data_IF_416118891955
#
_entry.id   IF_416118891955
#
_cell.length_a   1.000
_cell.length_b   1.000
_cell.length_c   1.000
_cell.angle_alpha   90.00
_cell.angle_beta   90.00
_cell.angle_gamma   90.00
#
_symmetry.space_group_name_H-M   'P 1'
#
loop_
_entity.id
_entity.type
_entity.pdbx_description
1 polymer ?
#
# COMPACT_ATOMS: atom_id res chain seq x y z
N UNK A 1 3.75 -13.33 24.95
CA UNK A 1 2.48 -12.85 25.17
C UNK A 1 2.72 -11.84 25.40
N UNK A 2 1.84 -10.79 23.88
CA UNK A 2 1.26 -9.36 24.66
C UNK A 2 0.64 -9.17 25.94
N UNK A 3 1.25 -8.20 26.64
CA UNK A 3 0.15 -7.79 27.92
C UNK A 3 -0.59 -6.60 27.61
N UNK A 4 -1.78 -6.16 28.36
CA UNK A 4 -2.24 -4.92 28.35
C UNK A 4 -1.52 -3.79 28.76
N UNK A 5 -0.10 -3.94 29.19
CA UNK A 5 0.53 -2.83 29.88
C UNK A 5 1.83 -2.78 29.00
N UNK A 6 1.95 -3.06 28.10
CA UNK A 6 3.06 -2.99 26.86
C UNK A 6 2.95 -2.02 26.05
N UNK A 7 4.14 -1.23 25.91
CA UNK A 7 4.36 0.16 25.21
C UNK A 7 3.39 -0.14 23.73
N UNK A 8 2.93 0.50 23.24
CA UNK A 8 2.31 0.74 21.75
C UNK A 8 3.33 2.05 20.94
N UNK A 9 4.04 1.73 20.60
CA UNK A 9 4.85 2.47 19.39
C UNK A 9 4.25 2.54 17.72
N UNK A 10 4.30 3.54 17.28
CA UNK A 10 4.17 3.75 15.58
C UNK A 10 5.02 4.04 14.59
N UNK A 11 5.18 3.32 13.68
CA UNK A 11 6.42 3.77 12.78
C UNK A 11 5.17 4.33 11.27
N UNK A 12 5.35 5.30 10.57
CA UNK A 12 4.68 6.06 9.36
C UNK A 12 5.53 6.14 8.51
N UNK A 13 5.35 5.03 7.49
CA UNK A 13 6.51 4.49 6.26
C UNK A 13 5.73 5.48 4.98
N UNK A 14 6.70 6.00 4.30
CA UNK A 14 6.56 6.16 3.16
C UNK A 14 7.79 5.65 1.96
N UNK A 15 7.15 5.44 1.02
CA UNK A 15 8.23 4.77 -0.12
C UNK A 15 8.44 6.55 -1.57
N UNK A 16 9.41 6.66 -1.42
CA UNK A 16 9.96 8.01 -2.18
C UNK A 16 9.21 9.20 -1.37
N UNK A 17 8.12 9.93 -2.12
CA UNK A 17 7.29 11.09 -1.73
C UNK A 17 5.82 10.33 -1.00
N UNK A 18 5.23 9.35 -1.51
CA UNK A 18 4.16 8.82 -1.23
C UNK A 18 4.17 8.08 0.10
N UNK A 19 3.39 8.26 1.07
CA UNK A 19 2.93 7.74 2.65
C UNK A 19 2.17 6.79 1.93
N UNK A 20 2.96 5.22 2.17
CA UNK A 20 2.01 4.05 2.59
C UNK A 20 1.04 3.97 3.47
N UNK A 21 1.52 4.63 4.86
CA UNK A 21 0.74 3.96 5.87
C UNK A 21 1.61 3.84 7.19
N UNK A 22 0.85 3.64 8.29
CA UNK A 22 1.16 3.30 9.38
C UNK A 22 1.22 1.84 9.78
N UNK A 23 2.53 1.44 10.92
CA UNK A 23 2.68 0.32 11.79
C UNK A 23 2.51 0.41 12.96
N UNK A 24 1.65 -0.22 14.04
CA UNK A 24 1.89 -0.29 14.89
C UNK A 24 2.22 -1.68 15.73
N UNK A 25 2.73 -1.25 16.91
CA UNK A 25 3.83 -2.31 17.24
C UNK A 25 3.86 -2.26 18.75
N UNK A 26 3.32 -3.20 19.24
CA UNK A 26 3.35 -3.56 20.84
C UNK A 26 4.79 -4.02 21.17
N UNK A 27 5.56 -3.41 22.14
CA UNK A 27 6.66 -4.33 22.57
C UNK A 27 6.68 -4.93 24.00
N UNK A 28 7.43 -6.07 23.63
CA UNK A 28 7.16 -6.83 25.09
C UNK A 28 8.03 -6.48 26.20
N UNK A 29 8.02 -5.62 26.86
CA UNK A 29 8.68 -4.61 28.05
C UNK A 29 8.94 -6.00 29.19
N UNK A 30 8.14 -6.72 29.32
CA UNK A 30 8.39 -7.83 30.51
C UNK A 30 9.07 -9.07 30.15
N UNK A 31 9.57 -9.03 29.02
CA UNK A 31 10.61 -10.36 28.48
C UNK A 31 11.42 -9.44 27.65
N UNK A 32 11.69 -8.96 27.04
CA UNK A 32 13.03 -8.03 26.30
C UNK A 32 12.88 -6.31 26.78
N UNK A 33 12.61 -5.80 28.59
CA UNK A 33 13.01 -4.55 29.36
C UNK A 33 14.03 -4.02 28.25
N UNK A 34 15.04 -4.30 27.77
CA UNK A 34 16.21 -3.13 27.68
C UNK A 34 16.09 -3.07 25.93
N UNK A 35 15.51 -3.75 25.08
CA UNK A 35 15.54 -3.86 23.56
C UNK A 35 13.73 -3.37 23.53
N UNK A 36 13.16 -3.42 24.48
CA UNK A 36 11.70 -2.88 24.04
C UNK A 36 11.88 -1.35 24.64
N UNK A 37 12.32 -1.06 25.83
CA UNK A 37 12.83 0.36 25.64
C UNK A 37 13.63 1.21 24.59
N UNK A 38 14.63 0.61 24.86
CA UNK A 38 15.88 1.34 23.37
C UNK A 38 14.56 1.39 22.19
N UNK A 39 14.26 0.57 21.88
CA UNK A 39 13.23 1.07 20.54
C UNK A 39 11.60 1.92 20.76
N UNK A 40 11.61 1.81 22.08
CA UNK A 40 10.21 2.71 22.45
C UNK A 40 10.75 4.49 22.41
N UNK A 41 12.00 4.40 23.06
CA UNK A 41 12.60 5.64 23.30
C UNK A 41 13.35 6.57 21.61
N UNK A 42 14.26 5.39 20.62
CA UNK A 42 14.05 5.72 19.52
C UNK A 42 12.77 6.00 18.90
N UNK A 43 11.61 5.22 18.94
CA UNK A 43 10.48 6.14 18.29
C UNK A 43 10.38 7.44 18.97
N UNK A 44 10.27 7.68 20.06
CA UNK A 44 9.88 9.10 20.20
C UNK A 44 11.36 10.28 20.62
N UNK A 45 12.19 9.73 20.28
CA UNK A 45 13.61 10.92 19.99
C UNK A 45 14.01 11.58 21.48
N UNK A 46 13.06 10.93 22.37
CA UNK A 46 12.99 12.17 23.81
C UNK A 46 14.83 11.31 24.33
N UNK A 47 15.71 10.80 23.75
CA UNK A 47 17.07 10.73 24.31
C UNK A 47 17.87 11.81 24.03
N UNK A 48 17.83 12.75 22.60
CA UNK A 48 18.12 13.57 22.01
C UNK A 48 19.26 13.07 21.15
N UNK A 49 20.76 13.52 21.61
CA UNK A 49 21.57 13.68 20.75
C UNK A 49 22.83 12.70 21.04
N UNK A 50 22.83 11.14 20.12
CA UNK A 50 23.53 9.85 20.52
C UNK A 50 25.31 10.53 20.73
N UNK A 51 26.34 9.55 21.15
CA UNK A 51 27.47 9.50 20.97
C UNK A 51 28.34 10.11 19.54
N UNK A 52 27.12 9.61 18.88
CA UNK A 52 27.78 9.83 17.36
C UNK A 52 26.91 10.67 16.51
N UNK A 53 26.78 12.01 17.16
CA UNK A 53 26.46 13.30 17.16
C UNK A 53 24.94 13.46 16.21
N UNK A 54 24.32 12.02 16.43
CA UNK A 54 23.21 12.51 15.39
C UNK A 54 21.74 12.09 17.00
N UNK A 55 20.53 12.61 16.11
CA UNK A 55 19.48 12.34 16.72
C UNK A 55 19.28 10.72 17.04
N UNK A 56 18.58 10.26 18.17
CA UNK A 56 18.69 8.85 18.87
C UNK A 56 17.40 8.51 18.47
N UNK A 57 17.06 8.95 17.28
CA UNK A 57 15.19 9.13 16.62
C UNK A 57 15.24 8.05 15.39
N UNK A 58 14.53 7.26 15.17
CA UNK A 58 14.01 6.56 13.68
C UNK A 58 13.29 7.25 13.06
N UNK A 59 12.98 8.95 13.08
CA UNK A 59 12.31 9.57 12.28
C UNK A 59 13.30 10.18 11.19
N UNK A 60 12.99 9.78 9.84
CA UNK A 60 13.87 10.01 8.82
C UNK A 60 14.79 8.90 8.35
N UNK A 61 15.17 7.93 9.41
CA UNK A 61 15.71 6.99 9.01
C UNK A 61 14.61 5.78 8.01
N UNK A 62 16.20 4.69 7.05
CA UNK A 62 15.51 4.69 6.28
C UNK A 62 15.99 2.58 6.30
N UNK A 63 14.29 1.95 5.61
CA UNK A 63 14.67 0.45 5.05
C UNK A 63 15.95 0.68 3.96
N UNK A 64 17.27 -0.05 4.78
CA UNK A 64 18.25 0.05 3.90
C UNK A 64 18.31 -1.56 3.26
N UNK A 65 17.54 -2.48 3.82
CA UNK A 65 17.74 -4.03 3.14
C UNK A 65 16.35 -4.30 3.44
N UNK A 66 15.45 -5.05 1.84
CA UNK A 66 14.68 -5.86 2.28
C UNK A 66 14.78 -7.00 1.56
N UNK A 67 14.13 -8.31 1.81
CA UNK A 67 14.20 -9.24 1.34
C UNK A 67 12.67 -9.84 0.93
N UNK A 68 12.16 -9.67 -0.51
CA UNK A 68 11.31 -9.71 -0.82
C UNK A 68 10.48 -11.45 0.16
N UNK A 69 9.37 -10.97 1.00
CA UNK A 69 8.16 -11.99 1.26
C UNK A 69 9.14 -12.29 2.92
N UNK A 70 10.42 -12.10 2.82
CA UNK A 70 10.86 -12.44 4.49
C UNK A 70 10.70 -11.07 5.25
N UNK A 71 11.46 -10.56 5.52
CA UNK A 71 11.83 -9.44 6.00
C UNK A 71 12.10 -7.96 5.84
N UNK A 72 12.39 -6.91 6.49
CA UNK A 72 12.70 -5.62 6.05
C UNK A 72 13.92 -5.34 7.40
N UNK A 73 14.67 -4.42 6.88
CA UNK A 73 15.75 -3.97 7.46
C UNK A 73 16.18 -2.79 8.04
N UNK A 74 15.75 -2.06 9.00
CA UNK A 74 15.75 -0.70 9.43
C UNK A 74 17.29 -0.58 10.52
N UNK A 75 16.54 0.92 10.81
CA UNK A 75 17.03 1.40 12.35
C UNK A 75 18.32 1.69 12.22
N UNK A 76 19.36 1.56 11.30
CA UNK A 76 20.37 2.73 11.11
C UNK A 76 20.02 4.27 11.20
N UNK A 77 20.49 4.96 12.51
CA UNK A 77 20.05 6.06 12.44
C UNK A 77 21.23 6.99 12.31
N UNK A 78 22.43 6.47 11.71
CA UNK A 78 23.65 7.18 11.66
C UNK A 78 24.10 7.95 10.18
N UNK A 79 24.06 6.67 9.38
CA UNK A 79 24.53 6.60 7.94
C UNK A 79 23.61 6.03 7.21
N UNK A 80 22.41 5.54 7.12
CA UNK A 80 20.99 5.28 6.83
C UNK A 80 21.34 3.73 5.84
N UNK A 81 22.59 2.87 5.84
CA UNK A 81 23.35 1.95 5.24
C UNK A 81 23.46 0.44 5.62
N UNK A 82 23.39 0.51 6.89
CA UNK A 82 23.37 -0.92 7.21
C UNK A 82 24.12 -1.35 8.47
N UNK A 83 25.77 -0.48 7.73
CA UNK A 83 27.07 -0.29 8.61
C UNK A 83 27.18 0.49 10.00
N UNK A 84 26.01 0.87 10.91
CA UNK A 84 26.43 1.71 11.50
C UNK A 84 24.32 1.60 12.47
N UNK A 85 24.81 2.60 13.59
CA UNK A 85 23.83 2.68 14.61
C UNK A 85 24.00 2.47 16.03
N UNK A 86 23.37 3.05 16.67
CA UNK A 86 23.47 3.31 18.20
C UNK A 86 22.50 3.28 19.01
N UNK A 87 22.71 2.74 20.34
CA UNK A 87 21.52 2.04 20.90
C UNK A 87 21.27 3.80 22.06
N UNK A 88 20.24 3.82 23.02
CA UNK A 88 19.94 4.63 23.76
C UNK A 88 21.10 4.86 25.10
N UNK A 89 21.46 3.34 25.14
CA UNK A 89 22.80 3.12 26.49
C UNK A 89 23.91 2.95 25.91
N UNK A 90 24.50 3.71 24.91
CA UNK A 90 25.50 3.34 24.40
C UNK A 90 25.57 2.88 22.81
N UNK A 91 27.01 2.56 22.58
CA UNK A 91 27.38 1.71 21.20
C UNK A 91 26.49 0.39 21.06
N UNK A 92 26.40 -0.45 22.16
CA UNK A 92 25.71 -1.96 22.55
C UNK A 92 24.92 -2.06 23.58
N UNK A 93 24.13 -3.09 23.63
CA UNK A 93 23.66 -3.68 24.77
C UNK A 93 23.42 -5.17 24.79
N UNK A 94 23.09 -5.65 25.92
CA UNK A 94 22.84 -7.21 26.28
C UNK A 94 21.57 -7.99 25.35
N UNK A 95 22.07 -9.13 25.03
CA UNK A 95 20.73 -10.13 24.66
C UNK A 95 19.65 -10.58 25.35
N UNK A 96 18.56 -10.31 25.37
CA UNK A 96 17.40 -10.71 26.84
C UNK A 96 17.27 -11.99 26.03
N UNK A 97 15.79 -12.31 25.56
CA UNK A 97 14.95 -13.66 25.62
C UNK A 97 15.26 -14.07 23.71
N UNK A 98 16.34 -14.88 23.82
CA UNK A 98 17.03 -15.93 22.91
C UNK A 98 15.98 -17.09 22.47
N UNK A 99 14.96 -17.14 23.05
CA UNK A 99 14.04 -18.31 23.08
C UNK A 99 13.41 -18.41 22.35
N UNK A 100 12.19 -17.00 21.95
CA UNK A 100 11.57 -17.00 21.02
C UNK A 100 11.72 -17.29 19.81
N UNK A 101 11.18 -18.41 19.09
CA UNK A 101 11.40 -18.59 17.66
C UNK A 101 10.28 -17.29 16.91
N UNK A 102 11.41 -16.99 15.61
CA UNK A 102 10.84 -16.29 14.39
C UNK A 102 9.84 -16.97 13.97
N UNK A 103 8.43 -17.74 14.49
CA UNK A 103 7.81 -18.43 13.49
C UNK A 103 6.56 -17.50 12.63
N UNK A 104 6.41 -16.74 12.71
CA UNK A 104 5.58 -15.66 12.06
C UNK A 104 5.58 -14.54 11.93
N UNK A 105 5.01 -13.88 10.74
CA UNK A 105 4.90 -12.50 9.76
C UNK A 105 5.02 -11.40 11.49
N UNK A 106 5.77 -10.50 11.44
CA UNK A 106 4.91 -8.84 12.57
C UNK A 106 5.97 -9.17 13.50
N UNK A 107 6.84 -9.96 13.50
CA UNK A 107 7.90 -9.84 14.79
C UNK A 107 9.03 -8.37 14.40
N UNK A 108 9.31 -7.57 15.66
CA UNK A 108 10.33 -6.79 15.61
C UNK A 108 11.37 -7.51 16.57
N UNK A 109 12.51 -7.30 15.58
CA UNK A 109 14.03 -8.15 16.46
C UNK A 109 14.96 -7.41 15.77
N UNK A 110 15.85 -7.24 16.95
CA UNK A 110 16.97 -6.93 16.95
C UNK A 110 18.15 -7.05 16.14
N UNK A 111 18.19 -6.32 15.17
CA UNK A 111 19.38 -6.28 14.36
C UNK A 111 21.22 -6.57 15.22
N UNK A 112 22.30 -7.59 15.06
CA UNK A 112 23.55 -7.63 16.02
C UNK A 112 24.68 -7.66 15.11
N UNK A 113 25.44 -7.53 15.56
CA UNK A 113 27.28 -8.11 14.51
C UNK A 113 27.56 -9.23 14.59
N UNK A 114 26.67 -10.17 14.58
CA UNK A 114 26.74 -12.00 14.53
C UNK A 114 27.60 -12.22 15.92
N UNK A 115 27.96 -11.49 16.85
CA UNK A 115 28.23 -11.82 18.46
C UNK A 115 27.44 -11.68 19.52
N UNK A 116 27.04 -12.18 20.49
CA UNK A 116 26.47 -11.92 21.53
C UNK A 116 26.58 -10.90 21.94
N UNK A 117 25.43 -10.03 22.70
CA UNK A 117 25.53 -8.70 23.17
C UNK A 117 25.88 -7.60 21.99
N UNK A 118 25.51 -7.49 21.26
CA UNK A 118 25.62 -6.47 19.83
C UNK A 118 24.55 -5.74 19.27
N UNK A 119 23.82 -5.60 20.38
CA UNK A 119 22.19 -5.02 19.95
C UNK A 119 22.30 -3.68 19.89
N UNK A 120 21.94 -2.88 18.98
CA UNK A 120 22.17 -1.52 18.70
C UNK A 120 20.87 -0.56 18.37
N UNK A 121 20.40 0.34 17.73
CA UNK A 121 19.04 0.70 17.05
C UNK A 121 18.63 0.13 15.78
N UNK A 122 19.31 -0.91 15.35
CA UNK A 122 18.80 -1.62 14.02
C UNK A 122 18.59 -2.42 14.44
N UNK A 123 16.69 -2.50 13.50
CA UNK A 123 16.07 -3.64 13.44
C UNK A 123 15.62 -4.69 12.37
N UNK A 124 15.03 -5.68 12.36
CA UNK A 124 14.18 -6.92 11.44
C UNK A 124 12.71 -6.48 11.71
N UNK A 125 11.97 -6.20 10.87
CA UNK A 125 10.38 -6.85 10.72
C UNK A 125 10.26 -8.07 10.10
N UNK A 126 9.95 -8.88 10.79
CA UNK A 126 9.72 -9.83 9.97
C UNK A 126 8.78 -10.33 8.84
N UNK A 127 8.73 -10.54 7.37
CA UNK A 127 7.32 -10.37 6.51
C UNK A 127 6.64 -12.49 6.88
N UNK A 128 8.02 -12.92 7.26
CA UNK A 128 7.00 -14.29 7.37
C UNK A 128 8.23 -15.05 8.45
N UNK A 129 8.01 -16.36 8.51
CA UNK A 129 9.13 -17.15 9.27
C UNK A 129 10.22 -16.97 9.02
N UNK A 130 10.96 -16.28 10.14
CA UNK A 130 12.36 -16.64 9.61
C UNK A 130 13.30 -17.15 11.02
N UNK A 131 13.42 -18.50 11.06
CA UNK A 131 13.82 -19.41 11.52
C UNK A 131 15.65 -19.04 11.40
N UNK A 132 16.40 -19.01 10.40
CA UNK A 132 17.60 -17.96 10.77
C UNK A 132 17.93 -17.38 11.44
N UNK A 133 16.99 -16.70 12.09
CA UNK A 133 17.34 -15.76 13.63
C UNK A 133 17.23 -16.18 14.57
N UNK A 134 16.99 -17.37 14.85
CA UNK A 134 16.19 -18.14 16.12
C UNK A 134 17.71 -18.45 17.16
N UNK A 135 17.98 -18.32 18.23
CA UNK A 135 18.60 -18.14 19.59
C UNK A 135 19.62 -16.93 18.99
N UNK A 136 19.76 -16.04 17.94
CA UNK A 136 20.75 -15.38 17.56
C UNK A 136 20.21 -14.07 18.20
N UNK A 137 19.01 -13.55 17.60
CA UNK A 137 18.54 -12.22 17.21
C UNK A 137 17.25 -12.11 18.52
N UNK A 138 17.28 -11.22 19.29
CA UNK A 138 16.19 -10.82 20.36
C UNK A 138 15.00 -10.20 19.91
N UNK A 139 13.57 -10.74 20.15
CA UNK A 139 12.39 -10.53 19.60
C UNK A 139 12.05 -9.32 20.75
N UNK A 140 11.74 -8.39 20.43
CA UNK A 140 11.64 -7.16 21.29
C UNK A 140 9.85 -6.48 20.99
N UNK A 141 9.68 -7.06 20.17
CA UNK A 141 7.69 -6.74 20.12
C UNK A 141 7.31 -7.40 19.14
N UNK A 142 5.81 -6.98 18.43
CA UNK A 142 5.03 -7.52 17.22
C UNK A 142 4.06 -6.41 16.87
N UNK A 143 4.09 -6.47 15.50
CA UNK A 143 2.57 -5.86 14.89
C UNK A 143 1.76 -6.02 15.30
N UNK A 144 0.98 -5.11 16.06
CA UNK A 144 -0.57 -4.94 16.27
C UNK A 144 -1.65 -4.85 14.72
N UNK A 145 -0.95 -3.39 14.30
CA UNK A 145 -1.77 -3.44 13.24
C UNK A 145 -1.00 -2.39 11.97
N UNK A 146 -1.24 -3.33 10.62
CA UNK A 146 -0.65 -1.88 9.60
C UNK A 146 0.27 -3.56 9.19
N UNK A 147 0.29 -4.71 8.89
CA UNK A 147 1.07 -5.86 8.08
C UNK A 147 0.49 -5.59 6.90
N UNK A 148 -0.64 -4.99 6.25
CA UNK A 148 -0.79 -5.17 4.70
C UNK A 148 0.03 -3.60 4.43
N UNK A 149 0.62 -2.80 5.23
CA UNK A 149 1.40 -1.30 5.24
C UNK A 149 2.51 -2.07 4.68
N UNK A 150 3.02 -3.30 5.56
CA UNK A 150 4.61 -3.57 5.08
C UNK A 150 4.38 -4.80 3.90
N UNK A 151 3.50 -5.50 3.34
CA UNK A 151 3.46 -6.02 2.28
C UNK A 151 3.16 -4.61 1.52
N UNK A 152 2.57 -3.78 1.30
CA UNK A 152 2.06 -2.47 0.24
C UNK A 152 3.59 -1.95 0.08
N UNK A 153 4.55 -1.97 1.55
CA UNK A 153 5.99 -1.35 0.84
C UNK A 153 6.79 -2.09 0.20
N UNK A 154 6.49 -3.66 0.43
CA UNK A 154 7.52 -4.33 -0.59
C UNK A 154 6.91 -4.51 -1.72
N UNK A 155 5.49 -4.48 -2.03
CA UNK A 155 4.74 -4.16 -3.42
C UNK A 155 5.38 -2.70 -4.57
N UNK A 156 5.71 -2.10 -3.18
CA UNK A 156 5.80 -0.38 -3.73
C UNK A 156 7.04 -0.05 -4.47
N UNK A 157 8.37 -1.44 -3.91
CA UNK A 157 9.47 -0.90 -3.86
C UNK A 157 10.08 -1.67 -4.98
N UNK A 158 11.35 -1.17 -6.22
CA UNK A 158 12.07 -1.50 -6.79
C UNK A 158 12.79 -1.99 -6.15
N UNK A 159 13.77 -3.25 -5.98
CA UNK A 159 15.17 -3.92 -5.13
C UNK A 159 16.48 -3.98 -6.49
N UNK A 160 17.38 -4.02 -6.38
CA UNK A 160 18.45 -4.71 -6.74
C UNK A 160 19.55 -5.57 -5.50
N UNK A 161 19.65 -6.58 -5.53
CA UNK A 161 20.17 -7.37 -4.76
C UNK A 161 19.98 -7.05 -3.20
N UNK A 162 18.88 -7.02 -2.80
CA UNK A 162 18.07 -7.04 -1.32
C UNK A 162 18.05 -5.40 -0.77
N UNK A 163 18.65 -4.12 -1.54
CA UNK A 163 18.67 -3.24 -1.13
C UNK A 163 17.78 -2.52 -2.19
N UNK A 164 16.80 -1.83 -1.49
CA UNK A 164 15.73 -0.67 -1.97
C UNK A 164 16.53 0.12 -2.86
N UNK A 165 15.73 0.48 -4.18
CA UNK A 165 16.28 1.25 -5.31
C UNK A 165 15.32 2.39 -5.08
N UNK A 166 14.23 2.24 -4.44
CA UNK A 166 13.70 4.04 -4.10
C UNK A 166 13.85 3.88 -2.35
N UNK A 167 13.15 4.78 -1.97
CA UNK A 167 13.67 5.21 -0.68
C UNK A 167 11.77 4.64 0.19
N UNK A 168 12.79 3.96 1.31
CA UNK A 168 11.56 3.33 2.00
C UNK A 168 11.98 4.05 3.44
N UNK A 169 11.41 5.05 4.10
CA UNK A 169 11.54 6.02 5.04
C UNK A 169 10.51 6.06 6.05
N UNK A 170 11.24 6.10 7.06
CA UNK A 170 10.21 5.84 8.47
C UNK A 170 10.00 7.87 8.51
N UNK A 171 8.32 7.97 8.20
CA UNK A 171 8.54 9.39 8.04
C UNK A 171 8.10 10.30 9.60
N UNK A 172 7.51 9.65 10.32
CA UNK A 172 6.99 9.76 11.22
C UNK A 172 7.05 8.62 12.16
N UNK A 173 7.36 8.52 13.76
CA UNK A 173 7.40 7.50 14.67
C UNK A 173 6.85 8.08 16.17
N UNK A 174 6.65 7.32 17.01
CA UNK A 174 6.35 7.87 18.06
C UNK A 174 5.69 6.36 19.41
N UNK A 175 5.01 7.07 20.62
CA UNK A 175 3.94 5.83 21.53
C UNK A 175 3.25 6.28 21.60
N UNK A 176 2.44 5.66 21.48
CA UNK A 176 0.78 5.87 21.80
C UNK A 176 0.53 5.37 22.98
N UNK A 177 0.06 6.76 23.54
CA UNK A 177 -0.73 6.73 24.78
C UNK A 177 -2.51 5.91 25.45
N UNK A 178 -2.27 5.89 26.11
CA UNK A 178 -3.44 5.18 26.89
C UNK A 178 -4.69 5.68 26.34
N UNK A 179 -5.81 4.93 25.86
CA UNK A 179 -6.88 5.65 24.71
C UNK A 179 -6.29 6.73 23.22
N UNK A 180 -5.18 6.46 22.91
CA UNK A 180 -4.83 7.68 22.18
C UNK A 180 -5.90 7.18 20.80
N UNK A 181 -5.74 7.89 19.76
CA UNK A 181 -6.59 7.07 18.74
C UNK A 181 -5.11 6.76 17.83
N UNK A 182 -5.05 5.15 17.19
CA UNK A 182 -4.06 4.64 16.63
C UNK A 182 -3.80 5.42 15.44
N UNK A 183 -4.51 6.21 15.15
CA UNK A 183 -4.33 6.55 13.59
C UNK A 183 -4.13 5.65 12.33
N UNK A 184 -4.90 4.33 12.24
CA UNK A 184 -4.79 3.66 11.27
C UNK A 184 -5.93 3.70 9.98
N UNK A 185 -6.24 5.10 9.98
CA UNK A 185 -7.01 5.61 8.73
C UNK A 185 -6.37 6.62 7.72
N UNK A 186 -6.61 6.90 6.82
CA UNK A 186 -5.38 7.57 5.69
C UNK A 186 -5.50 8.93 6.20
N UNK A 187 -5.70 9.72 6.92
CA UNK A 187 -5.13 10.76 7.47
C UNK A 187 -5.62 12.13 6.90
N UNK A 188 -6.68 11.41 5.71
CA UNK A 188 -7.20 12.16 4.84
C UNK A 188 -8.42 14.09 5.71
N UNK A 189 -8.66 13.24 6.28
CA UNK A 189 -10.04 14.23 7.28
C UNK A 189 -11.57 14.42 6.67
N UNK A 190 -11.77 12.99 5.56
CA UNK A 190 -12.83 12.51 5.18
C UNK A 190 -13.56 11.68 5.80
N UNK A 191 -12.47 10.60 5.90
CA UNK A 191 -12.92 9.23 5.80
C UNK A 191 -12.09 8.64 7.37
N UNK A 192 -12.67 8.18 8.32
CA UNK A 192 -12.56 7.47 8.80
C UNK A 192 -11.91 6.04 9.46
N UNK A 193 -12.30 5.77 8.31
CA UNK A 193 -12.31 3.83 8.64
C UNK A 193 -11.08 3.79 8.34
N UNK A 194 -10.47 2.32 9.04
CA UNK A 194 -9.23 1.72 8.64
C UNK A 194 -8.76 1.47 7.39
N UNK A 195 -7.48 1.94 7.63
CA UNK A 195 -7.02 1.72 5.84
C UNK A 195 -6.81 0.04 5.02
N UNK A 196 -6.76 -0.95 6.13
CA UNK A 196 -6.74 -2.11 5.96
C UNK A 196 -8.13 -2.91 6.51
N UNK A 197 -8.89 -3.41 6.04
CA UNK A 197 -10.39 -3.43 6.69
C UNK A 197 -10.12 -5.03 7.73
N UNK A 198 -9.10 -5.70 7.40
CA UNK A 198 -7.96 -6.48 8.25
C UNK A 198 -7.68 -6.08 10.11
N UNK A 199 -7.68 -4.86 9.77
CA UNK A 199 -7.22 -4.23 11.17
C UNK A 199 -8.65 -3.37 11.37
N UNK A 200 -9.60 -3.89 11.27
CA UNK A 200 -10.98 -3.22 11.63
C UNK A 200 -11.23 -3.46 13.55
N UNK A 201 -11.23 -4.75 13.39
CA UNK A 201 -11.07 -5.46 15.04
C UNK A 201 -10.47 -5.02 16.25
N UNK A 202 -9.37 -4.26 15.39
CA UNK A 202 -8.17 -4.17 16.08
C UNK A 202 -8.47 -2.47 16.93
N UNK A 203 -9.39 -1.72 16.29
CA UNK A 203 -9.31 -0.51 17.02
C UNK A 203 -11.19 -0.28 16.88
N UNK A 204 -11.91 -1.57 16.96
CA UNK A 204 -13.79 -1.35 16.88
C UNK A 204 -13.65 -2.58 17.48
N UNK A 205 -14.81 -2.47 18.53
CA UNK A 205 -14.96 -3.80 19.78
C UNK A 205 -16.42 -4.56 18.64
N UNK A 206 -16.83 -4.03 17.49
CA UNK A 206 -17.31 -5.16 16.97
C UNK A 206 -16.89 -5.78 15.62
N UNK A 207 -17.23 -6.60 15.44
CA UNK A 207 -16.80 -7.19 13.89
C UNK A 207 -17.40 -6.49 13.26
N UNK A 208 -17.04 -6.43 12.00
CA UNK A 208 -17.02 -5.92 10.49
C UNK A 208 -18.09 -6.85 9.39
N UNK A 209 -19.42 -6.36 10.13
CA UNK A 209 -20.63 -7.49 9.18
C UNK A 209 -20.89 -7.23 7.91
N UNK A 210 -21.04 -8.35 7.08
CA UNK A 210 -21.20 -7.78 5.76
C UNK A 210 -21.96 -6.61 5.52
N UNK A 211 -23.36 -5.95 5.88
CA UNK A 211 -23.93 -4.86 5.66
C UNK A 211 -23.27 -3.47 5.91
N UNK A 212 -22.25 -3.67 6.97
CA UNK A 212 -21.58 -2.68 7.63
C UNK A 212 -20.53 -2.12 6.33
N UNK A 213 -19.94 -3.59 5.92
CA UNK A 213 -18.66 -3.57 4.84
C UNK A 213 -19.55 -2.64 3.59
N UNK A 214 -20.37 -3.25 3.03
CA UNK A 214 -21.28 -2.67 1.69
C UNK A 214 -21.32 -0.71 2.26
N UNK A 215 -21.92 -0.50 3.39
CA UNK A 215 -21.85 0.91 3.80
C UNK A 215 -20.47 1.44 3.54
N UNK A 216 -19.70 0.86 4.06
CA UNK A 216 -18.07 1.55 4.23
C UNK A 216 -18.03 1.85 2.90
N UNK A 217 -17.86 0.71 1.89
CA UNK A 217 -17.33 0.78 0.44
C UNK A 217 -18.41 1.82 -0.25
N UNK A 218 -19.43 2.09 -0.21
CA UNK A 218 -20.44 3.38 -0.77
C UNK A 218 -20.01 4.42 -0.36
N UNK A 219 -19.57 4.37 1.45
CA UNK A 219 -19.10 5.83 1.72
C UNK A 219 -18.03 6.47 1.26
N UNK A 220 -16.94 4.90 0.73
CA UNK A 220 -15.55 5.49 0.53
C UNK A 220 -15.43 5.89 -0.79
N UNK A 221 -16.13 5.06 -1.91
CA UNK A 221 -16.45 5.57 -3.73
C UNK A 221 -17.12 6.93 -2.67
N UNK A 222 -18.17 6.97 -2.42
CA UNK A 222 -18.52 8.90 -2.32
C UNK A 222 -17.29 9.63 -2.41
N UNK A 223 -16.76 9.55 -1.23
CA UNK A 223 -15.31 10.10 -0.84
C UNK A 223 -14.43 10.69 -2.26
N UNK A 224 -14.28 8.96 -2.68
CA UNK A 224 -13.48 9.25 -3.82
C UNK A 224 -14.01 10.06 -5.04
N UNK A 225 -15.57 9.79 -5.24
CA UNK A 225 -16.54 10.84 -6.25
C UNK A 225 -15.98 12.23 -6.26
N UNK A 226 -15.97 12.61 -4.71
CA UNK A 226 -15.96 14.12 -4.10
C UNK A 226 -14.15 14.42 -4.59
N UNK A 227 -13.65 13.38 -4.40
CA UNK A 227 -12.19 14.18 -4.64
C UNK A 227 -11.65 14.18 -6.43
N UNK A 228 -12.86 13.42 -7.16
CA UNK A 228 -12.94 13.30 -8.69
C UNK A 228 -13.17 14.74 -8.82
N UNK A 229 -14.28 15.06 -8.75
CA UNK A 229 -14.99 16.45 -9.43
C UNK A 229 -14.43 17.73 -8.82
N UNK A 230 -13.36 17.87 -7.89
CA UNK A 230 -12.07 18.60 -7.61
C UNK A 230 -11.08 18.24 -8.15
N UNK A 231 -10.74 17.24 -9.64
CA UNK A 231 -9.78 17.20 -10.10
C UNK A 231 -8.46 16.58 -8.85
N UNK A 232 -9.18 16.02 -8.01
CA UNK A 232 -7.51 15.54 -7.29
C UNK A 232 -8.06 14.13 -7.96
N UNK A 233 -7.12 13.62 -8.90
CA UNK A 233 -7.12 12.48 -9.17
C UNK A 233 -6.78 11.26 -8.31
N UNK A 234 -5.15 11.80 -7.43
CA UNK A 234 -4.29 10.94 -6.62
C UNK A 234 -5.27 10.54 -5.34
N UNK A 235 -5.82 11.77 -4.90
CA UNK A 235 -6.80 11.14 -3.91
C UNK A 235 -8.21 10.64 -3.97
N UNK A 236 -8.76 10.69 -5.18
CA UNK A 236 -9.85 9.47 -5.76
C UNK A 236 -9.15 8.02 -5.99
N UNK A 237 -7.86 8.45 -6.53
CA UNK A 237 -7.42 6.79 -6.62
C UNK A 237 -7.36 5.81 -5.61
N UNK A 238 -6.50 6.53 -4.56
CA UNK A 238 -6.33 6.31 -3.34
C UNK A 238 -7.89 5.34 -2.51
N UNK A 239 -9.16 6.70 -2.98
CA UNK A 239 -10.64 6.13 -1.82
C UNK A 239 -11.00 4.75 -3.14
N UNK A 240 -11.05 5.07 -4.39
CA UNK A 240 -11.12 3.85 -5.10
C UNK A 240 -10.59 2.56 -4.84
N UNK A 241 -9.07 2.63 -4.53
CA UNK A 241 -8.32 1.79 -4.13
C UNK A 241 -8.74 0.83 -2.90
N UNK A 242 -9.00 1.83 -1.72
CA UNK A 242 -9.28 1.49 -0.32
C UNK A 242 -10.70 0.63 -0.73
N UNK A 243 -11.14 1.48 -1.44
CA UNK A 243 -12.67 0.72 -1.77
C UNK A 243 -12.78 -0.87 -2.27
N UNK A 244 -11.95 -1.11 -3.24
CA UNK A 244 -12.19 -2.17 -3.69
C UNK A 244 -11.54 -3.34 -2.47
N UNK A 245 -10.32 -2.96 -1.60
CA UNK A 245 -9.44 -3.61 -0.60
C UNK A 245 -11.05 -4.11 0.20
N UNK A 246 -11.63 -3.15 0.90
CA UNK A 246 -12.94 -3.80 1.38
C UNK A 246 -13.88 -4.86 0.80
N UNK A 247 -14.18 -4.43 -0.79
CA UNK A 247 -14.91 -4.86 -1.79
C UNK A 247 -13.85 -6.64 -0.93
N UNK A 248 -12.68 -6.92 -1.76
CA UNK A 248 -12.28 -8.13 -2.12
C UNK A 248 -12.03 -8.57 -0.15
N UNK A 249 -12.51 -7.92 0.63
CA UNK A 249 -12.21 -8.52 2.50
C UNK A 249 -13.71 -8.80 2.17
N UNK A 250 -14.56 -8.25 2.30
CA UNK A 250 -16.19 -9.15 1.66
C UNK A 250 -15.98 -10.11 0.63
N UNK A 251 -15.46 -10.21 -0.41
CA UNK A 251 -15.94 -10.96 -0.62
C UNK A 251 -15.26 -12.41 -0.48
N UNK A 252 -13.83 -12.38 0.37
CA UNK A 252 -13.04 -13.20 0.81
C UNK A 252 -13.52 -14.22 2.38
N UNK A 253 -15.14 -13.34 2.87
CA UNK A 253 -15.36 -13.83 4.10
C UNK A 253 -16.35 -15.16 3.67
N UNK A 254 -16.08 -16.31 4.54
CA UNK A 254 -17.55 -17.65 4.09
C UNK A 254 -18.41 -17.20 4.21
N UNK A 255 -19.10 -16.36 5.06
CA UNK A 255 -20.32 -15.93 4.85
C UNK A 255 -21.01 -15.44 3.81
N UNK A 256 -19.82 -14.91 2.68
CA UNK A 256 -20.52 -14.85 1.48
C UNK A 256 -20.54 -15.75 0.03
N UNK A 257 -19.50 -16.71 0.54
CA UNK A 257 -19.63 -17.35 0.13
C UNK A 257 -20.93 -18.63 -0.76
N UNK A 258 -21.55 -18.67 0.58
CA UNK A 258 -23.22 -18.82 0.48
C UNK A 258 -23.96 -18.19 -0.57
N UNK A 259 -23.90 -17.00 -1.34
CA UNK A 259 -24.56 -16.09 -1.73
C UNK A 259 -24.10 -15.53 -3.11
N UNK A 260 -23.29 -16.82 -3.79
CA UNK A 260 -22.65 -16.16 -5.20
C UNK A 260 -23.43 -15.51 -6.05
N UNK A 261 -24.87 -15.48 -5.98
CA UNK A 261 -25.30 -14.70 -6.91
C UNK A 261 -25.74 -12.93 -6.96
N UNK A 262 -24.90 -12.39 -5.99
CA UNK A 262 -25.60 -11.15 -5.88
C UNK A 262 -25.61 -10.23 -6.70
N UNK A 263 -25.82 -9.77 -8.35
CA UNK A 263 -25.70 -8.82 -9.35
C UNK A 263 -25.12 -7.58 -8.58
N UNK A 264 -25.94 -7.04 -7.42
CA UNK A 264 -25.66 -5.74 -6.64
C UNK A 264 -24.37 -5.61 -6.35
N UNK A 265 -23.68 -6.85 -6.13
CA UNK A 265 -22.34 -6.56 -5.88
C UNK A 265 -21.00 -6.92 -6.74
N UNK A 266 -21.72 -7.82 -7.73
CA UNK A 266 -20.92 -7.26 -9.43
C UNK A 266 -20.71 -6.18 -9.77
N UNK A 267 -21.78 -5.31 -9.87
CA UNK A 267 -21.88 -4.58 -10.52
C UNK A 267 -21.22 -3.30 -9.55
N UNK A 268 -21.09 -3.36 -7.93
CA UNK A 268 -20.15 -3.00 -6.92
C UNK A 268 -18.75 -2.79 -8.01
N UNK A 269 -18.11 -4.11 -7.75
CA UNK A 269 -17.05 -4.21 -8.37
C UNK A 269 -16.70 -3.28 -9.61
N UNK A 270 -17.44 -3.48 -10.13
CA UNK A 270 -17.73 -2.94 -11.98
C UNK A 270 -17.41 -1.43 -11.77
N UNK A 271 -18.35 -0.68 -10.94
CA UNK A 271 -18.47 0.63 -11.02
C UNK A 271 -16.95 1.09 -9.89
N UNK A 272 -16.33 0.40 -9.10
CA UNK A 272 -15.19 1.01 -8.63
C UNK A 272 -14.40 0.39 -9.32
N UNK A 273 -14.03 -0.50 -10.64
CA UNK A 273 -12.92 -0.51 -11.60
C UNK A 273 -13.30 0.63 -12.52
N UNK A 274 -14.41 1.01 -12.64
CA UNK A 274 -14.91 2.04 -13.34
C UNK A 274 -14.35 2.90 -13.70
N UNK A 275 -14.17 3.86 -12.03
CA UNK A 275 -13.95 4.64 -11.54
C UNK A 275 -12.42 4.96 -11.65
N UNK A 276 -11.57 3.86 -11.58
CA UNK A 276 -10.35 3.56 -11.38
C UNK A 276 -9.58 4.00 -12.58
N UNK A 277 -10.42 2.97 -13.51
CA UNK A 277 -10.13 3.06 -15.09
C UNK A 277 -10.51 4.62 -16.23
N UNK A 278 -10.81 5.44 -15.13
CA UNK A 278 -11.14 6.65 -15.43
C UNK A 278 -10.49 7.65 -14.84
N UNK A 279 -10.06 7.23 -13.22
CA UNK A 279 -9.12 8.05 -12.94
C UNK A 279 -7.57 7.93 -13.33
N UNK A 280 -7.03 6.88 -13.88
CA UNK A 280 -6.00 6.22 -14.89
C UNK A 280 -5.84 6.89 -15.83
N UNK A 281 -7.58 7.01 -17.22
CA UNK A 281 -6.97 7.50 -18.09
C UNK A 281 -7.09 8.98 -17.78
N UNK A 282 -7.83 9.96 -17.25
CA UNK A 282 -7.21 11.56 -16.92
C UNK A 282 -5.54 11.41 -16.36
N UNK A 283 -5.09 10.72 -15.30
CA UNK A 283 -3.42 10.58 -15.32
C UNK A 283 -2.40 10.29 -16.30
N UNK A 284 -3.41 9.87 -17.58
CA UNK A 284 -2.53 9.30 -18.75
C UNK A 284 -1.80 7.93 -18.68
N UNK A 285 -2.30 7.44 -17.35
CA UNK A 285 -1.57 5.83 -17.12
C UNK A 285 -2.68 4.71 -18.02
N UNK A 286 -2.71 4.91 -19.40
CA UNK A 286 -3.01 4.33 -20.57
C UNK A 286 -3.21 2.65 -20.29
N UNK A 287 -1.99 1.60 -19.72
CA UNK A 287 -1.92 0.80 -19.69
C UNK A 287 -2.42 -0.03 -18.44
N UNK A 288 -2.98 0.67 -17.02
CA UNK A 288 -3.55 0.79 -16.07
C UNK A 288 -4.63 1.05 -16.11
N UNK A 289 -5.14 1.54 -17.07
CA UNK A 289 -6.59 2.18 -17.69
C UNK A 289 -7.44 0.92 -18.38
N UNK A 290 -6.67 0.30 -19.25
CA UNK A 290 -6.93 -0.77 -20.03
C UNK A 290 -7.23 -2.13 -19.41
N UNK A 291 -6.34 -2.41 -18.46
CA UNK A 291 -6.33 -3.74 -17.65
C UNK A 291 -7.78 -3.43 -16.71
N UNK A 292 -7.78 -2.27 -15.63
CA UNK A 292 -9.05 -2.17 -15.44
C UNK A 292 -10.49 -2.21 -15.83
N UNK A 293 -10.32 -1.88 -17.06
CA UNK A 293 -11.18 -1.55 -18.01
C UNK A 293 -12.01 -3.19 -18.85
N UNK A 294 -10.43 -4.12 -19.38
CA UNK A 294 -10.52 -5.22 -19.34
C UNK A 294 -11.19 -6.15 -18.26
N UNK A 295 -11.07 -5.91 -17.12
CA UNK A 295 -11.73 -6.70 -16.11
C UNK A 295 -13.11 -6.25 -16.07
N UNK A 296 -13.69 -4.81 -15.75
CA UNK A 296 -14.80 -5.04 -15.70
C UNK A 296 -15.48 -5.53 -17.30
N UNK A 297 -14.84 -5.72 -18.25
CA UNK A 297 -15.23 -6.65 -19.54
C UNK A 297 -15.59 -8.18 -19.39
N UNK A 298 -14.52 -8.39 -18.27
CA UNK A 298 -14.34 -10.02 -18.19
C UNK A 298 -15.43 -10.45 -17.55
N UNK A 299 -15.67 -9.29 -16.14
CA UNK A 299 -16.87 -9.72 -15.05
C UNK A 299 -18.38 -9.48 -15.70
N UNK A 300 -18.52 -8.46 -16.54
CA UNK A 300 -19.82 -7.73 -17.05
C UNK A 300 -19.74 -7.60 -18.79
N UNK A 301 -19.66 -8.48 -19.52
CA UNK A 301 -19.55 -8.58 -20.94
C UNK A 301 -20.34 -7.30 -21.38
N UNK A 302 -21.45 -7.20 -20.81
CA UNK A 302 -22.79 -6.24 -21.51
C UNK A 302 -22.37 -4.74 -20.88
N UNK A 303 -21.08 -4.79 -20.43
CA UNK A 303 -20.90 -3.20 -20.32
C UNK A 303 -19.97 -2.37 -20.99
N UNK A 304 -20.87 -1.49 -21.67
CA UNK A 304 -20.42 -0.74 -22.13
C UNK A 304 -19.42 0.28 -22.02
N UNK A 305 -19.74 0.84 -20.97
CA UNK A 305 -18.70 1.62 -20.05
C UNK A 305 -17.48 1.23 -20.23
N UNK A 306 -17.14 -0.20 -20.14
CA UNK A 306 -15.60 -0.63 -20.08
C UNK A 306 -15.26 -0.77 -21.41
N UNK A 307 -16.11 -1.05 -22.10
CA UNK A 307 -15.49 -0.99 -23.89
C UNK A 307 -15.16 0.28 -23.87
N UNK A 308 -15.94 1.68 -23.67
CA UNK A 308 -15.48 2.88 -23.62
C UNK A 308 -14.55 3.32 -23.26
N UNK A 309 -14.24 2.74 -22.22
CA UNK A 309 -12.89 3.36 -21.07
C UNK A 309 -11.97 2.23 -21.85
N UNK A 310 -11.86 1.51 -22.33
CA UNK A 310 -10.64 0.46 -23.06
C UNK A 310 -10.37 1.07 -23.67
N UNK A 311 -11.10 1.27 -25.14
CA UNK A 311 -11.28 2.44 -26.28
C UNK A 311 -10.40 3.39 -26.27
N UNK A 312 -10.28 4.50 -24.91
CA UNK A 312 -10.09 5.40 -24.73
C UNK A 312 -8.67 5.12 -24.29
N UNK A 313 -8.04 4.16 -23.53
CA UNK A 313 -6.86 3.29 -23.26
C UNK A 313 -5.85 3.11 -24.40
N UNK A 314 -6.77 2.78 -25.54
CA UNK A 314 -6.14 1.90 -26.87
C UNK A 314 -5.53 3.57 -27.66
N UNK A 315 -6.80 4.21 -27.63
CA UNK A 315 -6.33 5.59 -28.34
C UNK A 315 -5.02 6.39 -28.06
N UNK A 316 -4.95 6.60 -26.24
CA UNK A 316 -3.92 7.00 -25.69
C UNK A 316 -2.44 6.27 -25.81
N UNK A 317 -2.64 5.22 -25.99
CA UNK A 317 -1.37 4.22 -26.52
C UNK A 317 -1.48 4.20 -27.95
N UNK A 318 -1.79 4.89 -28.74
CA UNK A 318 -2.06 4.51 -30.13
C UNK A 318 -2.25 3.75 -30.96
N UNK A 319 -2.92 2.93 -30.36
CA UNK A 319 -3.40 2.11 -31.19
C UNK A 319 -5.23 2.08 -31.27
N UNK A 320 -5.08 2.79 -32.39
CA UNK A 320 -6.48 3.72 -32.57
C UNK A 320 -7.19 3.10 -33.45
N UNK A 321 -6.98 1.51 -34.26
CA UNK A 321 -8.18 1.06 -34.66
C UNK A 321 -8.40 0.29 -33.62
N UNK A 322 -7.69 -0.66 -32.62
CA UNK A 322 -8.52 -1.42 -31.34
C UNK A 322 -9.58 -0.38 -30.80
N UNK A 323 -9.22 0.80 -30.40
CA UNK A 323 -9.70 2.07 -30.10
C UNK A 323 -10.94 2.05 -30.36
N UNK A 324 -11.18 2.25 -32.21
CA UNK A 324 -12.38 2.06 -32.62
C UNK A 324 -13.47 1.35 -32.47
N UNK A 325 -12.70 -0.16 -32.62
CA UNK A 325 -13.56 -1.86 -32.16
C UNK A 325 -13.92 -1.67 -31.38
N UNK A 326 -13.58 -1.30 -29.83
CA UNK A 326 -13.79 -1.00 -28.59
C UNK A 326 -15.58 0.19 -28.47
N UNK A 327 -14.87 1.24 -29.43
CA UNK A 327 -16.20 2.16 -29.32
C UNK A 327 -17.26 1.51 -29.99
N UNK A 328 -17.44 0.83 -31.12
CA UNK A 328 -18.17 0.55 -32.01
C UNK A 328 -18.69 -0.99 -31.24
N UNK A 329 -18.05 -1.64 -30.57
CA UNK A 329 -18.88 -2.58 -29.37
C UNK A 329 -19.68 -1.69 -28.41
N UNK A 330 -19.11 -0.57 -27.97
CA UNK A 330 -19.70 0.27 -26.72
C UNK A 330 -21.31 0.94 -27.42
N UNK A 331 -21.07 0.87 -28.09
CA UNK A 331 -21.96 1.65 -29.32
C UNK A 331 -23.17 0.63 -30.10
N UNK A 332 -22.89 -0.28 -30.30
CA UNK A 332 -23.97 -1.60 -30.60
C UNK A 332 -24.24 -2.01 -28.99
N UNK A 333 -23.92 -2.23 -27.62
CA UNK A 333 -24.43 -2.23 -26.34
C UNK A 333 -25.35 -1.23 -26.20
N UNK A 334 -24.88 0.03 -26.15
CA UNK A 334 -25.58 1.27 -26.11
C UNK A 334 -25.49 1.90 -27.61
N UNK A 335 -26.54 2.31 -28.00
CA UNK A 335 -25.97 3.00 -29.57
C UNK A 335 -27.32 4.39 -29.21
N UNK A 336 -27.59 4.76 -28.14
CA UNK A 336 -27.88 6.52 -27.87
C UNK A 336 -27.01 7.31 -27.14
N UNK A 337 -25.91 6.64 -26.59
CA UNK A 337 -24.72 7.21 -25.57
C UNK A 337 -24.19 8.38 -26.83
N UNK A 338 -24.31 9.64 -26.70
CA UNK A 338 -23.69 10.76 -27.40
C UNK A 338 -22.26 10.97 -27.10
N UNK A 339 -21.72 10.30 -25.81
CA UNK A 339 -19.92 10.60 -26.04
C UNK A 339 -19.45 9.32 -26.46
N UNK A 340 -20.37 8.22 -26.71
CA UNK A 340 -19.47 6.63 -27.57
C UNK A 340 -19.77 7.84 -28.67
N UNK A 341 -20.45 8.19 -29.30
CA UNK A 341 -20.03 8.15 -30.69
C UNK A 341 -19.34 9.15 -30.93
N UNK A 342 -18.74 10.34 -30.17
CA UNK A 342 -17.61 11.18 -29.97
C UNK A 342 -16.67 10.52 -30.33
N UNK A 343 -16.70 9.96 -28.83
CA UNK A 343 -15.15 8.68 -29.34
C UNK A 343 -15.00 8.12 -30.23
N UNK A 344 -16.04 7.65 -31.12
CA UNK A 344 -15.83 6.77 -32.58
C UNK A 344 -15.34 7.84 -33.89
N UNK A 345 -15.98 8.93 -33.54
CA UNK A 345 -15.79 10.12 -35.04
C UNK A 345 -14.30 10.90 -34.78
N UNK A 346 -13.49 10.84 -33.45
CA UNK A 346 -12.62 10.86 -32.54
C UNK A 346 -11.36 10.01 -33.21
N UNK A 347 -11.72 8.81 -33.13
CA UNK A 347 -10.79 7.54 -33.73
C UNK A 347 -10.98 7.39 -35.15
N UNK A 348 -12.08 7.51 -35.77
CA UNK A 348 -12.13 7.36 -37.18
C UNK A 348 -10.93 9.01 -37.91
N UNK A 349 -11.00 9.85 -36.79
CA UNK A 349 -10.51 11.28 -37.56
C UNK A 349 -8.76 10.61 -37.53
N UNK A 350 -8.23 10.14 -36.15
CA UNK A 350 -6.88 9.60 -35.74
C UNK A 350 -6.35 9.22 -36.67
N UNK A 351 -7.11 7.75 -36.96
CA UNK A 351 -6.82 6.77 -38.20
C UNK A 351 -6.22 7.37 -39.07
N UNK A 352 -7.37 8.42 -39.87
CA UNK A 352 -7.39 9.33 -41.34
C UNK A 352 -5.88 10.04 -41.04
N UNK A 353 -5.48 10.50 -40.35
CA UNK A 353 -4.44 11.48 -39.78
C UNK A 353 -3.28 10.71 -39.88
N UNK A 354 -3.31 9.52 -39.00
CA UNK A 354 -2.07 9.06 -38.90
C UNK A 354 -1.64 8.64 -40.70
N UNK A 355 -2.58 7.24 -41.21
CA UNK A 355 -2.59 6.91 -42.39
C UNK A 355 -2.33 7.71 -43.93
N UNK A 356 -2.64 9.46 -43.33
CA UNK A 356 -2.04 10.64 -44.51
C UNK A 356 -0.79 10.86 -43.86
N UNK A 357 -0.19 11.18 -42.81
CA UNK A 357 1.35 11.37 -42.08
C UNK A 357 2.02 10.37 -42.37
N UNK A 358 2.04 8.99 -42.62
CA UNK A 358 2.73 7.84 -43.09
C UNK A 358 2.79 8.19 -44.19
N UNK A 359 1.74 8.25 -45.30
CA UNK A 359 2.10 8.08 -46.65
C UNK A 359 2.81 9.49 -47.32
N UNK A 360 3.49 10.39 -46.11
CA UNK A 360 3.81 11.54 -46.78
C UNK A 360 5.27 11.41 -46.11
N UNK A 361 5.90 10.57 -44.73
CA UNK A 361 7.01 9.88 -44.23
C UNK A 361 7.24 9.12 -45.40
N UNK A 362 6.42 8.13 -45.89
CA UNK A 362 7.24 7.19 -47.19
C UNK A 362 8.10 8.11 -48.12
N UNK A 363 7.08 9.13 -48.88
CA UNK A 363 7.32 9.69 -50.02
C UNK A 363 8.54 10.50 -49.76
N UNK A 364 8.68 11.19 -48.44
CA UNK A 364 10.12 11.71 -47.79
C UNK A 364 11.25 10.59 -47.51
N UNK A 365 10.85 9.54 -47.07
CA UNK A 365 11.93 8.65 -46.85
C UNK A 365 12.82 8.01 -48.48
N UNK A 366 12.17 8.06 -49.37
CA UNK A 366 12.68 7.53 -50.70
C UNK A 366 12.89 9.12 -51.55
N UNK A 367 12.97 9.69 -51.01
CA UNK A 367 13.48 10.97 -52.07
C UNK A 367 14.46 11.38 -51.67
#
# INVERSE_FOLDING_TARGET
>A
MVTCTDPLVFLDFAVNDEKIGRVVISLFKDKCPLAAENFRALCTGEKGIGTKGKPLHYKGSQIHKYIPQLMLIGGDIIDFNGNSGESIYGSDFEDEDLKTMHDTEGFISMVNRGVPNSNNSQFVITLNSCPQLDGNNVICGVVRAGLKVLKDIGESTNICDDKPMDKIVIVDCGELGAGENWGLDDNDGVDKYVTYPEDWNIVNSNKLEYEKILNIIKEIKGFGNAFFVKMNYVKAEKKYKKALRYYEYMNNMEEFVENENNEEIKELKCILLLNLATVKLYQKQYKEAHKLSTDVIMLDPNNYKGFLRRGQAYVGLGEYEKGLEDFQKANEINSLDEHVLKEVEKAKNLIKSYKSSEKDLYKRMFK
#
